data_IF_148251082562
#
_entry.id   IF_148251082562
#
_cell.length_a   1.000
_cell.length_b   1.000
_cell.length_c   1.000
_cell.angle_alpha   90.00
_cell.angle_beta   90.00
_cell.angle_gamma   90.00
#
_symmetry.space_group_name_H-M   'P 1'
#
loop_
_entity.id
_entity.type
_entity.pdbx_description
1 polymer ?
#
# COMPACT_ATOMS: atom_id res chain seq x y z
N UNK A 1 8.15 -1.51 10.52
CA UNK A 1 6.84 -1.35 10.05
C UNK A 1 7.35 -1.46 8.05
N UNK A 2 8.68 -0.81 7.78
CA UNK A 2 8.90 -0.52 6.38
C UNK A 2 9.50 -1.80 5.61
N UNK A 3 9.76 -2.49 6.72
CA UNK A 3 10.06 -3.78 5.84
C UNK A 3 8.85 -4.63 5.59
N UNK A 4 7.76 -4.89 6.60
CA UNK A 4 6.42 -5.44 6.21
C UNK A 4 5.60 -4.84 5.08
N UNK A 5 5.78 -3.47 4.45
CA UNK A 5 4.94 -2.65 3.70
C UNK A 5 6.07 -3.51 2.53
N UNK A 6 7.32 -3.72 2.34
CA UNK A 6 8.01 -4.43 1.06
C UNK A 6 7.68 -5.00 0.81
N UNK A 7 7.87 -5.98 1.82
CA UNK A 7 7.24 -7.72 1.38
C UNK A 7 5.78 -7.96 1.17
N UNK A 8 5.04 -6.73 1.69
CA UNK A 8 3.63 -6.87 1.08
C UNK A 8 3.54 -6.48 -0.63
N UNK A 9 4.36 -5.35 -0.86
CA UNK A 9 4.41 -5.27 -1.87
C UNK A 9 4.93 -5.87 -3.06
N UNK A 10 5.67 -6.63 -2.41
CA UNK A 10 6.39 -7.88 -3.35
C UNK A 10 5.42 -9.03 -3.41
N UNK A 11 4.33 -9.08 -2.84
CA UNK A 11 3.51 -9.68 -2.81
C UNK A 11 2.56 -9.63 -3.64
N UNK A 12 1.57 -8.47 -3.90
CA UNK A 12 1.18 -7.42 -5.06
C UNK A 12 1.50 -7.80 -6.24
N UNK A 13 2.90 -7.92 -6.31
CA UNK A 13 3.37 -7.71 -7.76
C UNK A 13 2.99 -9.49 -8.18
N UNK A 14 4.00 -10.01 -7.45
CA UNK A 14 3.45 -11.57 -7.95
C UNK A 14 2.26 -11.91 -7.88
N UNK A 15 1.38 -11.88 -7.21
CA UNK A 15 0.06 -11.99 -7.37
C UNK A 15 -0.62 -11.33 -8.54
N UNK A 16 -0.14 -10.60 -9.13
CA UNK A 16 -0.15 -9.47 -10.21
C UNK A 16 -0.24 -10.26 -11.54
N UNK A 17 0.74 -11.22 -11.71
CA UNK A 17 1.26 -11.78 -12.84
C UNK A 17 1.06 -13.32 -12.43
N UNK A 18 0.56 -14.01 -11.30
CA UNK A 18 0.15 -15.16 -11.09
C UNK A 18 -1.25 -15.90 -10.82
N UNK A 19 -2.08 -14.53 -10.55
CA UNK A 19 -3.03 -15.01 -9.44
C UNK A 19 -4.36 -14.15 -9.89
N UNK A 20 -5.24 -14.48 -9.12
CA UNK A 20 -6.54 -13.96 -9.63
C UNK A 20 -6.75 -12.57 -9.42
N UNK A 21 -7.95 -11.44 -9.79
CA UNK A 21 -8.07 -9.98 -9.34
C UNK A 21 -8.09 -10.70 -8.09
N UNK A 22 -8.91 -11.33 -7.28
CA UNK A 22 -9.74 -11.27 -6.13
C UNK A 22 -7.93 -11.94 -5.11
N UNK A 23 -7.19 -12.03 -5.67
CA UNK A 23 -5.96 -12.40 -4.47
C UNK A 23 -5.14 -10.96 -4.70
N UNK A 24 -5.16 -10.47 -6.05
CA UNK A 24 -4.46 -9.07 -6.01
C UNK A 24 -4.98 -8.35 -5.16
N UNK A 25 -6.53 -7.68 -5.12
CA UNK A 25 -7.38 -7.22 -4.32
C UNK A 25 -6.80 -7.33 -2.39
N UNK A 26 -6.58 -8.79 -2.26
CA UNK A 26 -6.12 -8.59 -0.98
C UNK A 26 -5.13 -8.21 -0.25
N UNK A 27 -4.08 -8.98 -1.57
CA UNK A 27 -2.90 -8.54 -1.08
C UNK A 27 -2.52 -6.73 -0.89
N UNK A 28 -3.25 -6.19 -2.24
CA UNK A 28 -3.09 -4.62 -2.55
C UNK A 28 -4.21 -3.93 -0.46
N UNK A 29 -4.91 -4.99 -0.69
CA UNK A 29 -5.55 -4.28 1.16
C UNK A 29 -4.54 -4.21 2.29
N UNK A 30 -3.39 -5.62 1.91
CA UNK A 30 -2.84 -5.61 2.89
C UNK A 30 -1.35 -4.65 3.14
N UNK A 31 -0.96 -4.32 1.70
CA UNK A 31 -0.21 -3.49 1.91
C UNK A 31 -0.53 -1.89 2.36
N UNK A 32 -2.11 -1.47 1.49
CA UNK A 32 -2.96 -0.30 2.22
C UNK A 32 -2.85 -0.37 3.83
N UNK A 33 -3.32 -1.38 4.49
CA UNK A 33 -3.11 -1.31 5.49
C UNK A 33 -1.75 -0.98 6.96
N UNK A 34 -1.30 -1.98 5.53
CA UNK A 34 0.48 -1.60 6.57
C UNK A 34 0.79 -0.09 6.37
N UNK A 35 0.81 0.17 4.94
CA UNK A 35 1.36 1.65 5.38
C UNK A 35 -0.02 2.76 6.00
N UNK A 36 -0.88 2.57 6.57
CA UNK A 36 -1.70 3.31 7.03
C UNK A 36 -1.40 3.15 8.92
N UNK A 37 -0.68 2.21 9.27
CA UNK A 37 0.34 1.86 10.37
C UNK A 37 1.21 2.30 9.75
N UNK A 38 2.17 2.64 9.05
CA UNK A 38 3.13 3.30 9.11
C UNK A 38 3.01 4.59 9.21
N UNK A 39 2.05 4.91 8.65
CA UNK A 39 1.98 6.82 8.92
C UNK A 39 1.41 6.87 10.10
N UNK A 40 0.40 6.19 10.37
CA UNK A 40 -0.06 6.64 12.06
C UNK A 40 1.21 6.35 12.76
N UNK A 41 2.19 5.98 12.68
CA UNK A 41 3.05 6.32 13.89
C UNK A 41 3.76 7.38 13.45
N UNK A 42 3.82 8.25 12.25
CA UNK A 42 4.15 9.35 12.58
C UNK A 42 3.12 10.46 12.23
N UNK A 43 1.97 10.18 13.09
CA UNK A 43 1.19 10.99 12.59
C UNK A 43 0.77 11.29 11.91
N UNK A 44 0.50 10.64 10.66
CA UNK A 44 -0.65 10.94 9.68
C UNK A 44 -1.33 9.88 9.10
N UNK A 45 -1.93 10.49 8.20
CA UNK A 45 -2.87 9.45 7.72
C UNK A 45 -2.72 9.20 6.19
N UNK A 46 -3.26 8.57 5.95
CA UNK A 46 -3.26 7.53 4.48
C UNK A 46 -3.97 8.94 3.38
N UNK A 47 -4.90 9.71 3.71
CA UNK A 47 -5.09 10.91 2.80
C UNK A 47 -4.31 11.94 2.77
N UNK A 48 -2.90 11.86 3.77
CA UNK A 48 -1.92 13.23 3.34
C UNK A 48 -0.90 12.50 1.93
N UNK A 49 -0.98 11.30 2.14
CA UNK A 49 -0.43 10.58 1.13
C UNK A 49 -0.85 10.64 -0.32
N UNK A 50 -2.58 10.78 -0.46
CA UNK A 50 -3.27 10.74 -1.29
C UNK A 50 -3.06 12.42 -2.11
N UNK A 51 -3.15 13.43 -0.83
CA UNK A 51 -2.72 14.91 -1.20
C UNK A 51 -1.61 14.80 -1.85
N UNK A 52 -0.49 14.25 -1.29
CA UNK A 52 0.57 14.62 -2.30
C UNK A 52 0.81 14.10 -3.73
N UNK A 53 -0.22 12.78 -4.33
CA UNK A 53 -0.43 12.43 -5.20
C UNK A 53 -1.48 13.81 -6.09
N UNK A 54 -2.00 14.01 -5.73
CA UNK A 54 -2.92 14.96 -5.83
C UNK A 54 -1.99 16.48 -6.28
N UNK A 55 -1.53 16.93 -5.40
CA UNK A 55 -0.49 17.69 -5.70
C UNK A 55 0.35 17.87 -7.02
N UNK A 56 1.27 16.07 -7.46
CA UNK A 56 2.20 16.18 -8.12
C UNK A 56 1.69 16.33 -9.78
N UNK A 57 0.38 15.98 -9.39
CA UNK A 57 -0.29 15.85 -10.53
C UNK A 57 -0.39 17.23 -11.50
N UNK A 58 -0.45 18.21 -10.76
CA UNK A 58 -0.72 19.89 -10.91
C UNK A 58 -0.03 20.58 -12.32
#
# INVERSE_FOLDING_TARGET
MGEKVREEAEEVARAAREETDERVAEEAADVLYHLAVLLAERGMELSDAYEVLNGSRR
#
